data_IF_109695490728
#
_entry.id   IF_109695490728
#
_cell.length_a   1.000
_cell.length_b   1.000
_cell.length_c   1.000
_cell.angle_alpha   90.00
_cell.angle_beta   90.00
_cell.angle_gamma   90.00
#
_symmetry.space_group_name_H-M   'P 1'
#
loop_
_entity.id
_entity.type
_entity.pdbx_description
1 polymer ?
#
# COMPACT_ATOMS: atom_id res chain seq x y z
N UNK A 1 48.58 50.99 -33.16
CA UNK A 1 47.33 51.92 -32.99
C UNK A 1 45.98 51.42 -32.05
N UNK A 2 46.62 50.85 -31.22
CA UNK A 2 45.30 50.06 -30.36
C UNK A 2 44.47 51.28 -29.61
N UNK A 3 43.07 50.53 -30.40
CA UNK A 3 41.93 51.48 -30.41
C UNK A 3 41.22 50.03 -29.52
N UNK A 4 40.93 50.98 -28.14
CA UNK A 4 40.28 49.88 -27.03
C UNK A 4 38.42 50.83 -26.66
N UNK A 5 38.13 50.37 -27.75
CA UNK A 5 36.74 50.95 -27.77
C UNK A 5 35.89 50.57 -26.41
N UNK A 6 35.22 51.75 -26.00
CA UNK A 6 34.65 51.56 -24.82
C UNK A 6 33.01 50.44 -24.77
N UNK A 7 32.60 49.99 -23.95
CA UNK A 7 31.88 48.58 -24.68
C UNK A 7 30.46 50.47 -23.72
N UNK A 8 29.60 50.93 -24.61
CA UNK A 8 28.73 51.67 -24.26
C UNK A 8 27.74 50.51 -23.41
N UNK A 9 27.14 51.52 -22.00
CA UNK A 9 26.06 50.75 -21.07
C UNK A 9 24.64 50.65 -21.82
N UNK A 10 24.50 50.51 -22.93
CA UNK A 10 23.16 50.61 -24.02
C UNK A 10 23.40 48.43 -23.99
N UNK A 11 25.13 48.46 -24.68
CA UNK A 11 25.12 47.31 -25.23
C UNK A 11 24.99 45.89 -24.41
N UNK A 12 25.53 46.51 -22.82
CA UNK A 12 25.45 45.86 -21.61
C UNK A 12 23.97 45.56 -21.16
N UNK A 13 23.25 45.97 -21.31
CA UNK A 13 21.82 45.88 -21.13
C UNK A 13 20.88 45.42 -21.77
N UNK A 14 21.19 45.42 -23.18
CA UNK A 14 20.79 44.30 -24.54
C UNK A 14 21.54 43.00 -24.28
N UNK A 15 22.67 42.53 -23.37
CA UNK A 15 23.07 41.40 -23.09
C UNK A 15 22.31 40.82 -21.76
N UNK A 16 21.75 41.84 -21.16
CA UNK A 16 21.31 41.35 -19.39
C UNK A 16 19.92 40.62 -19.65
N UNK A 17 19.28 41.08 -20.87
CA UNK A 17 18.09 40.59 -21.49
C UNK A 17 17.74 38.93 -21.17
N UNK A 18 18.73 38.40 -21.98
CA UNK A 18 18.53 37.18 -22.59
C UNK A 18 19.23 35.81 -21.57
N UNK A 19 19.15 36.74 -20.51
CA UNK A 19 19.89 35.65 -19.11
C UNK A 19 19.00 35.18 -18.22
N UNK A 20 17.39 35.58 -18.07
CA UNK A 20 16.52 35.89 -17.60
C UNK A 20 15.36 35.28 -18.01
N UNK A 21 15.23 34.54 -19.51
CA UNK A 21 14.39 33.74 -20.07
C UNK A 21 14.61 32.50 -20.40
N UNK A 22 15.67 31.59 -18.88
CA UNK A 22 15.92 30.49 -18.83
C UNK A 22 14.26 30.21 -17.67
N UNK A 23 13.68 29.03 -17.92
CA UNK A 23 12.46 28.83 -16.75
C UNK A 23 13.14 27.99 -15.72
N UNK A 24 13.04 28.49 -14.79
CA UNK A 24 13.34 28.30 -13.34
C UNK A 24 12.65 27.40 -12.71
N UNK A 25 12.07 26.72 -13.75
CA UNK A 25 11.33 25.47 -13.27
C UNK A 25 11.29 24.43 -14.60
N UNK A 26 12.82 23.99 -14.83
CA UNK A 26 13.17 23.01 -15.32
C UNK A 26 12.46 21.72 -14.91
N UNK A 27 11.26 21.08 -15.68
CA UNK A 27 10.75 19.98 -15.56
C UNK A 27 11.84 18.90 -15.17
N UNK A 28 11.44 18.08 -14.32
CA UNK A 28 12.68 16.95 -13.69
C UNK A 28 13.12 16.18 -14.80
N UNK A 29 11.73 16.29 -15.82
CA UNK A 29 12.02 15.15 -17.13
C UNK A 29 13.63 15.83 -17.67
N UNK A 30 13.61 16.72 -17.80
CA UNK A 30 14.80 17.12 -18.69
C UNK A 30 16.44 16.42 -18.60
N UNK A 31 16.54 16.66 -17.26
CA UNK A 31 17.94 15.98 -16.70
C UNK A 31 17.86 14.49 -16.43
N UNK A 32 17.53 13.71 -17.38
CA UNK A 32 18.27 11.83 -16.56
C UNK A 32 19.84 11.50 -17.08
N UNK A 33 20.72 11.68 -16.37
CA UNK A 33 21.65 10.90 -16.63
C UNK A 33 21.51 9.10 -17.32
N UNK A 34 22.52 8.84 -18.02
CA UNK A 34 22.86 7.63 -18.15
C UNK A 34 22.49 6.25 -16.86
N UNK A 35 21.64 5.58 -16.87
CA UNK A 35 22.29 3.95 -16.07
C UNK A 35 21.51 4.89 -14.39
N UNK A 36 20.99 5.72 -14.14
CA UNK A 36 20.50 6.24 -12.58
C UNK A 36 18.70 6.64 -13.15
N UNK A 37 17.60 5.57 -13.04
CA UNK A 37 16.53 5.81 -12.95
C UNK A 37 16.10 7.80 -12.16
N UNK A 38 15.76 8.85 -13.01
CA UNK A 38 15.72 9.95 -12.36
C UNK A 38 14.79 9.93 -11.00
N UNK A 39 14.50 10.69 -9.97
CA UNK A 39 13.37 10.83 -8.75
C UNK A 39 12.36 10.69 -9.04
N UNK A 40 12.07 10.81 -9.97
CA UNK A 40 10.63 10.85 -10.93
C UNK A 40 9.82 9.62 -11.65
N UNK A 41 11.13 8.54 -11.39
CA UNK A 41 10.94 7.56 -12.41
C UNK A 41 10.25 6.69 -10.80
N UNK A 42 10.28 6.75 -9.63
CA UNK A 42 10.09 6.01 -8.50
C UNK A 42 8.77 6.30 -8.22
N UNK A 43 7.69 5.02 -7.92
CA UNK A 43 6.55 5.15 -7.19
C UNK A 43 6.63 5.40 -5.59
N UNK A 44 6.47 6.76 -5.44
CA UNK A 44 6.14 7.26 -3.66
C UNK A 44 5.20 6.58 -2.69
N UNK A 45 5.99 5.53 -2.05
CA UNK A 45 4.86 4.69 -1.06
C UNK A 45 4.58 5.37 0.32
N UNK A 46 3.57 4.98 0.44
CA UNK A 46 3.06 4.98 2.04
C UNK A 46 2.45 3.75 2.63
N UNK A 47 2.82 3.24 3.94
CA UNK A 47 1.87 2.08 4.56
C UNK A 47 1.35 2.14 5.60
N UNK A 48 0.36 1.03 5.28
CA UNK A 48 -1.04 1.52 5.88
C UNK A 48 -1.31 0.12 7.25
N UNK A 49 -0.98 -0.07 8.22
CA UNK A 49 -1.13 -1.16 9.07
C UNK A 49 0.77 -1.81 8.55
N UNK A 50 0.84 -2.14 9.84
CA UNK A 50 2.73 -2.02 9.87
C UNK A 50 2.89 -3.67 10.43
N UNK A 51 1.93 -4.27 10.89
CA UNK A 51 2.23 -5.39 11.65
C UNK A 51 2.70 -6.88 11.10
N UNK A 52 2.15 -7.55 11.21
CA UNK A 52 2.67 -9.08 10.56
C UNK A 52 2.98 -8.93 8.97
N UNK A 53 1.55 -9.13 8.28
CA UNK A 53 1.89 -8.66 6.49
C UNK A 53 1.89 -7.65 6.37
N UNK A 54 2.06 -6.69 7.31
CA UNK A 54 2.38 -5.10 6.38
C UNK A 54 4.26 -4.34 6.74
N UNK A 55 4.67 -5.11 7.54
CA UNK A 55 6.31 -5.06 8.01
C UNK A 55 6.87 -5.94 6.98
N UNK A 56 6.10 -7.55 6.66
CA UNK A 56 7.19 -7.88 5.50
C UNK A 56 6.64 -7.36 3.63
N UNK A 57 5.91 -6.78 4.05
CA UNK A 57 4.84 -5.57 2.98
C UNK A 57 6.40 -4.41 2.60
N UNK A 58 6.36 -3.36 3.54
CA UNK A 58 7.39 -2.78 4.24
C UNK A 58 8.90 -3.32 3.50
N UNK A 59 9.30 -4.57 4.22
CA UNK A 59 10.50 -4.82 3.94
C UNK A 59 10.95 -5.16 2.19
N UNK A 60 9.60 -5.27 1.67
CA UNK A 60 9.41 -5.61 -0.16
C UNK A 60 9.84 -4.12 -0.57
N UNK A 61 9.06 -3.09 -0.30
CA UNK A 61 9.15 -1.40 -0.33
C UNK A 61 10.52 -1.32 -0.51
N UNK A 62 10.66 -1.34 1.10
CA UNK A 62 12.36 -1.02 0.94
C UNK A 62 13.80 -1.40 0.11
N UNK A 63 13.41 -3.15 -0.31
CA UNK A 63 14.35 -3.37 -1.01
C UNK A 63 14.00 -2.88 -3.24
N UNK A 64 12.80 -2.53 -2.69
CA UNK A 64 12.38 -1.85 -3.93
C UNK A 64 12.69 -0.56 -4.34
N UNK A 65 13.44 0.25 -3.47
CA UNK A 65 14.04 1.43 -3.13
C UNK A 65 15.20 1.38 -3.28
N UNK A 66 15.93 0.27 -2.78
CA UNK A 66 17.53 -0.15 -2.93
C UNK A 66 17.72 -0.54 -4.34
N UNK A 67 16.93 -0.95 -5.17
CA UNK A 67 16.56 -1.16 -6.80
C UNK A 67 16.29 0.04 -7.66
N UNK A 68 16.14 0.99 -6.95
CA UNK A 68 15.65 2.28 -7.40
C UNK A 68 14.45 2.48 -8.24
N UNK A 69 13.36 1.85 -7.27
CA UNK A 69 11.71 1.57 -8.30
C UNK A 69 10.74 2.14 -7.44
N UNK A 70 11.36 2.36 -6.07
CA UNK A 70 10.02 3.11 -4.96
C UNK A 70 10.67 3.96 -4.40
N UNK A 71 9.82 5.02 -3.67
CA UNK A 71 10.76 5.41 -2.31
C UNK A 71 9.27 5.55 -1.19
N UNK A 72 10.14 4.92 -0.08
CA UNK A 72 9.19 4.80 1.50
C UNK A 72 9.46 6.03 1.80
N UNK A 73 8.28 7.00 2.06
CA UNK A 73 8.21 8.44 2.58
C UNK A 73 7.03 8.17 4.16
N UNK A 74 6.11 6.97 3.90
CA UNK A 74 5.22 6.92 5.30
C UNK A 74 4.64 5.80 5.58
N UNK A 75 4.76 5.45 7.20
CA UNK A 75 4.48 4.37 7.85
C UNK A 75 2.83 4.76 8.59
N UNK A 76 2.28 4.22 9.05
CA UNK A 76 1.02 4.34 9.80
C UNK A 76 0.50 2.91 10.97
N UNK A 77 0.05 3.02 11.90
CA UNK A 77 -0.39 1.99 12.73
C UNK A 77 -1.02 2.72 13.52
N UNK A 78 -2.21 1.65 14.25
CA UNK A 78 -2.19 2.56 15.65
C UNK A 78 -2.20 1.90 16.84
N UNK A 79 -1.20 0.65 16.51
CA UNK A 79 -0.19 0.40 17.57
C UNK A 79 1.07 1.35 17.59
N UNK A 80 1.02 1.71 18.65
CA UNK A 80 2.60 2.29 19.01
C UNK A 80 3.94 2.07 18.47
N UNK A 81 4.01 0.59 19.44
CA UNK A 81 4.87 -0.23 19.07
C UNK A 81 5.57 -0.72 17.73
N UNK A 82 4.08 -1.12 17.07
CA UNK A 82 4.49 -1.38 15.45
C UNK A 82 4.96 -0.42 14.77
N UNK A 83 4.26 0.67 15.50
CA UNK A 83 4.73 2.14 14.44
C UNK A 83 5.96 2.40 14.96
N UNK A 84 6.64 2.26 15.66
CA UNK A 84 7.83 2.35 16.66
C UNK A 84 9.03 1.77 15.42
N UNK A 85 8.75 0.53 15.96
CA UNK A 85 9.28 -0.95 14.76
C UNK A 85 9.54 -0.49 13.43
N UNK A 86 8.17 -0.02 12.96
CA UNK A 86 8.69 0.21 11.66
C UNK A 86 9.03 1.20 10.87
N UNK A 87 9.14 2.33 11.72
CA UNK A 87 9.96 3.73 11.76
C UNK A 87 11.46 3.25 11.69
N UNK A 88 11.96 2.88 12.55
CA UNK A 88 13.38 2.24 12.99
C UNK A 88 13.59 1.55 11.49
N UNK A 89 12.84 0.14 11.43
CA UNK A 89 13.53 -0.43 10.25
C UNK A 89 14.05 0.33 8.75
N UNK A 90 12.60 1.66 8.97
CA UNK A 90 12.98 2.14 7.61
C UNK A 90 14.36 2.91 7.91
N UNK A 91 14.04 3.23 8.96
CA UNK A 91 16.14 4.59 9.42
C UNK A 91 17.34 3.67 9.20
N UNK A 92 17.15 2.47 9.44
CA UNK A 92 18.41 1.50 9.84
C UNK A 92 18.31 0.99 8.43
N UNK A 93 17.66 1.08 7.31
CA UNK A 93 17.19 0.66 5.66
C UNK A 93 17.87 2.66 5.72
N UNK A 94 17.98 3.58 5.88
CA UNK A 94 18.51 5.02 5.04
C UNK A 94 17.17 5.22 4.63
N UNK A 95 15.85 5.21 4.84
CA UNK A 95 14.40 5.66 4.17
C UNK A 95 14.36 6.50 4.99
N UNK A 96 13.68 7.99 5.14
CA UNK A 96 13.46 8.88 5.72
C UNK A 96 11.66 8.89 5.67
N UNK A 97 11.32 8.07 6.49
CA UNK A 97 9.59 8.07 6.63
C UNK A 97 8.97 8.77 7.62
N UNK A 98 7.74 9.27 7.84
CA UNK A 98 6.90 10.03 8.96
C UNK A 98 6.43 8.89 9.31
N UNK A 99 5.71 9.04 10.51
CA UNK A 99 5.19 8.15 11.19
C UNK A 99 3.95 8.45 11.37
N UNK A 100 2.68 7.69 11.21
CA UNK A 100 1.36 8.39 11.49
C UNK A 100 0.32 7.43 12.17
N UNK A 101 -0.15 7.76 13.56
CA UNK A 101 -1.11 6.62 14.08
C UNK A 101 -2.85 6.68 13.51
N UNK A 102 -2.73 8.07 12.18
CA UNK A 102 -3.93 7.94 11.76
C UNK A 102 -3.72 8.00 10.53
N UNK A 103 -4.28 6.88 9.77
CA UNK A 103 -4.20 6.64 8.45
C UNK A 103 -4.52 8.08 7.47
N UNK A 104 -5.36 8.73 7.50
CA UNK A 104 -6.36 9.51 7.15
C UNK A 104 -5.04 10.79 6.86
N UNK A 105 -4.24 10.91 7.95
CA UNK A 105 -3.36 11.91 7.86
C UNK A 105 -2.00 11.74 6.85
N UNK A 106 -2.18 10.57 6.70
CA UNK A 106 -1.00 10.24 5.71
C UNK A 106 -1.82 10.41 4.31
N UNK A 107 -3.00 10.68 4.07
CA UNK A 107 -3.59 10.33 2.89
C UNK A 107 -4.29 11.46 2.18
N UNK A 108 -4.09 12.38 3.19
CA UNK A 108 -3.58 14.12 3.44
C UNK A 108 -2.36 14.40 2.10
N UNK A 109 -1.22 13.55 2.30
CA UNK A 109 -0.20 13.75 1.71
C UNK A 109 0.17 13.87 0.24
N UNK A 110 0.61 14.82 -0.66
CA UNK A 110 0.23 15.15 -1.90
C UNK A 110 1.87 14.71 -2.63
N UNK A 111 2.46 14.33 -2.04
CA UNK A 111 4.12 13.32 -2.30
C UNK A 111 3.83 12.32 -2.71
N UNK A 112 2.53 11.14 -2.10
CA UNK A 112 2.32 10.08 -1.97
C UNK A 112 1.90 9.30 -3.34
N UNK A 113 1.88 8.42 -4.04
CA UNK A 113 1.56 8.05 -5.45
C UNK A 113 0.49 7.21 -5.21
N UNK A 114 0.88 5.97 -3.69
CA UNK A 114 0.44 5.03 -3.99
C UNK A 114 0.32 4.30 -2.19
N UNK A 115 -0.20 3.70 -2.21
CA UNK A 115 -0.30 3.13 -0.30
C UNK A 115 -0.66 1.35 -0.49
N UNK A 116 0.37 1.16 0.24
CA UNK A 116 0.04 -0.25 1.05
C UNK A 116 -0.67 -0.54 2.22
N UNK A 117 -1.69 -1.27 2.00
CA UNK A 117 -3.17 -1.33 2.91
C UNK A 117 -2.59 -2.78 3.38
N UNK A 118 -2.71 -3.42 4.72
CA UNK A 118 -2.62 -4.16 5.67
C UNK A 118 -3.26 -4.03 6.79
N UNK A 119 -4.07 -3.54 6.87
CA UNK A 119 -4.55 -3.80 8.25
C UNK A 119 -5.61 -4.84 8.33
N UNK A 120 -6.05 -4.81 9.57
CA UNK A 120 -7.15 -6.34 9.95
C UNK A 120 -8.45 -5.87 8.39
N UNK A 121 -9.01 -6.99 8.25
CA UNK A 121 -9.72 -7.31 6.82
C UNK A 121 -11.01 -6.16 6.91
N UNK A 122 -11.61 -5.93 8.07
CA UNK A 122 -12.47 -5.12 8.46
C UNK A 122 -12.09 -3.61 7.96
N UNK A 123 -11.21 -3.38 7.45
CA UNK A 123 -10.68 -1.78 7.15
C UNK A 123 -10.38 -1.69 5.44
N UNK A 124 -9.85 -2.41 5.12
CA UNK A 124 -9.48 -2.93 3.97
C UNK A 124 -10.57 -2.23 2.67
N UNK A 125 -11.68 -2.62 2.69
CA UNK A 125 -12.86 -1.20 1.95
C UNK A 125 -12.46 0.10 2.08
N UNK A 126 -12.47 0.47 3.41
CA UNK A 126 -12.83 2.06 3.65
C UNK A 126 -11.37 2.40 3.60
N UNK A 127 -10.23 2.22 3.94
CA UNK A 127 -9.16 2.81 3.35
C UNK A 127 -9.03 2.55 2.24
N UNK A 128 -9.40 1.66 0.95
CA UNK A 128 -9.37 1.63 -0.59
C UNK A 128 -9.79 2.68 -0.87
N UNK A 129 -11.29 3.24 -0.46
CA UNK A 129 -12.11 4.21 -1.00
C UNK A 129 -11.64 5.98 -0.54
N UNK A 130 -11.12 5.67 0.35
CA UNK A 130 -10.51 7.05 1.21
C UNK A 130 -8.97 7.20 0.31
N UNK A 131 -8.57 6.14 -0.18
CA UNK A 131 -6.78 5.93 -0.82
C UNK A 131 -7.15 6.76 -2.10
N UNK A 132 -8.35 6.13 -2.34
CA UNK A 132 -8.60 6.55 -4.36
C UNK A 132 -9.46 7.84 -3.81
N UNK A 133 -10.32 8.56 -2.93
CA UNK A 133 -11.20 9.78 -3.20
C UNK A 133 -9.54 10.72 -2.81
N UNK A 134 -8.43 10.52 -2.26
CA UNK A 134 -7.19 11.27 -2.21
C UNK A 134 -6.08 11.21 -3.22
N UNK A 135 -6.80 10.84 -4.59
CA UNK A 135 -5.77 10.33 -5.86
C UNK A 135 -4.58 9.38 -5.73
N UNK A 136 -4.84 8.05 -4.56
CA UNK A 136 -3.73 7.57 -4.22
C UNK A 136 -3.63 6.44 -5.14
N UNK A 137 -3.31 5.60 -5.87
CA UNK A 137 -2.89 4.21 -5.76
C UNK A 137 -2.88 3.25 -5.02
N UNK A 138 -3.43 2.04 -4.91
CA UNK A 138 -3.81 1.04 -3.78
C UNK A 138 -3.47 -0.35 -4.41
N UNK A 139 -2.46 -1.23 -3.27
CA UNK A 139 -2.13 -2.10 -3.20
C UNK A 139 -3.44 -2.52 -1.78
N UNK A 140 -4.17 -3.53 -1.76
CA UNK A 140 -4.61 -3.75 -0.31
C UNK A 140 -4.53 -5.24 -0.38
N UNK A 141 -4.38 -5.72 1.16
CA UNK A 141 -4.40 -7.04 0.94
C UNK A 141 -5.39 -8.43 1.47
N UNK A 142 -5.62 -8.82 0.83
CA UNK A 142 -7.03 -10.02 0.64
C UNK A 142 -6.94 -10.35 2.31
N UNK A 143 -7.93 -11.05 2.66
CA UNK A 143 -9.46 -10.66 1.79
C UNK A 143 -9.71 -8.47 1.91
N UNK A 144 -10.23 -8.58 0.02
CA UNK A 144 -10.54 -7.21 -0.11
C UNK A 144 -11.46 -6.78 0.64
N UNK A 145 -11.99 -7.51 1.13
CA UNK A 145 -13.70 -6.51 1.97
C UNK A 145 -14.43 -7.30 2.67
N UNK A 146 -15.25 -7.41 3.48
CA UNK A 146 -16.19 -8.67 4.48
C UNK A 146 -17.23 -8.48 3.80
N UNK A 147 -17.80 -7.22 2.79
CA UNK A 147 -19.02 -7.31 2.53
C UNK A 147 -19.11 -7.17 0.89
N UNK A 148 -19.95 -7.46 -0.29
CA UNK A 148 -19.94 -7.25 -1.55
C UNK A 148 -20.20 -6.08 -1.64
N UNK A 149 -21.07 -5.11 -1.44
CA UNK A 149 -21.25 -4.06 -1.38
C UNK A 149 -20.06 -3.42 -0.89
N UNK A 150 -19.00 -3.58 -0.16
CA UNK A 150 -17.70 -2.73 0.01
C UNK A 150 -16.51 -3.11 -0.85
N UNK A 151 -16.73 -3.83 -1.46
CA UNK A 151 -16.05 -4.83 -2.55
C UNK A 151 -16.69 -3.74 -4.07
N UNK A 152 -18.20 -3.57 -4.01
CA UNK A 152 -18.20 -2.62 -5.43
C UNK A 152 -18.08 -0.92 -4.84
N UNK A 153 -18.02 -0.62 -3.62
CA UNK A 153 -18.01 0.45 -3.29
C UNK A 153 -15.99 0.79 -3.54
N UNK A 154 -15.58 -0.01 -3.28
CA UNK A 154 -13.85 -0.16 -4.01
C UNK A 154 -13.63 -0.42 -5.20
N UNK A 155 -14.26 -0.53 -6.05
CA UNK A 155 -14.50 -0.98 -7.86
C UNK A 155 -14.66 0.67 -7.98
N UNK A 156 -15.99 1.50 -7.31
CA UNK A 156 -16.39 2.49 -8.23
C UNK A 156 -15.93 3.83 -7.98
N UNK A 157 -15.07 3.65 -6.68
CA UNK A 157 -14.01 4.91 -6.19
C UNK A 157 -12.90 4.63 -7.06
N UNK A 158 -12.52 3.59 -7.16
CA UNK A 158 -11.32 3.27 -8.11
C UNK A 158 -11.48 4.14 -9.35
N UNK A 159 -12.46 3.51 -10.14
CA UNK A 159 -12.96 3.97 -11.44
C UNK A 159 -13.26 5.70 -11.65
N UNK A 160 -14.14 6.21 -10.40
CA UNK A 160 -14.30 7.49 -10.68
C UNK A 160 -13.18 8.50 -10.55
N UNK A 161 -12.02 8.14 -9.58
CA UNK A 161 -10.67 8.89 -9.14
C UNK A 161 -9.46 8.30 -10.35
N UNK A 162 -9.63 7.09 -11.29
CA UNK A 162 -8.82 7.19 -11.70
C UNK A 162 -7.42 6.25 -11.39
N UNK A 163 -8.37 5.65 -10.15
CA UNK A 163 -7.38 5.20 -9.44
C UNK A 163 -6.75 3.34 -9.52
N UNK A 164 -5.53 2.99 -9.61
CA UNK A 164 -5.56 1.51 -9.97
C UNK A 164 -5.47 0.60 -7.96
N UNK A 165 -6.26 0.06 -8.32
CA UNK A 165 -6.22 -1.04 -7.51
C UNK A 165 -5.86 -2.33 -7.48
N UNK A 166 -4.81 -2.92 -6.80
CA UNK A 166 -4.62 -4.28 -6.91
C UNK A 166 -4.54 -5.05 -5.16
N UNK A 167 -5.85 -6.21 -5.35
CA UNK A 167 -5.76 -7.26 -4.32
C UNK A 167 -4.68 -8.04 -3.81
N UNK A 168 -3.88 -8.32 -2.88
CA UNK A 168 -2.68 -8.82 -2.44
C UNK A 168 -3.33 -10.36 -2.75
N UNK A 169 -3.74 -11.47 -3.61
CA UNK A 169 -3.90 -12.13 -4.08
C UNK A 169 -2.83 -12.41 -4.69
N UNK A 170 -1.53 -12.96 -3.82
CA UNK A 170 0.04 -13.27 -3.93
C UNK A 170 -0.20 -14.61 -4.79
N UNK A 171 -1.37 -15.87 -3.88
CA UNK A 171 -1.22 -16.78 -4.65
C UNK A 171 -1.19 -17.12 -6.17
N UNK A 172 -1.94 -16.19 -7.18
CA UNK A 172 -1.71 -16.00 -8.50
C UNK A 172 -0.12 -15.96 -9.30
N UNK A 173 0.80 -15.13 -8.33
CA UNK A 173 2.33 -14.92 -8.84
C UNK A 173 2.84 -15.69 -8.62
N UNK A 174 2.35 -16.82 -7.58
CA UNK A 174 3.11 -17.62 -7.26
C UNK A 174 3.72 -18.44 -8.56
N UNK A 175 4.86 -19.52 -8.84
CA UNK A 175 5.46 -20.30 -9.94
C UNK A 175 4.55 -21.30 -9.89
N UNK A 176 4.03 -22.11 -9.47
CA UNK A 176 2.79 -23.05 -9.47
C UNK A 176 1.58 -22.44 -10.44
N UNK A 177 0.68 -21.62 -9.79
CA UNK A 177 -0.08 -21.04 -10.60
C UNK A 177 -0.15 -20.54 -11.81
N UNK A 178 1.14 -19.77 -11.66
CA UNK A 178 1.39 -19.40 -12.81
C UNK A 178 1.25 -20.44 -14.32
N UNK A 179 1.91 -21.50 -14.10
CA UNK A 179 2.28 -22.51 -14.71
C UNK A 179 1.27 -22.77 -14.91
N UNK A 180 0.27 -23.42 -14.00
CA UNK A 180 -0.89 -24.32 -14.22
C UNK A 180 -1.79 -23.66 -15.03
N UNK A 181 -1.84 -21.89 -15.01
CA UNK A 181 -3.01 -21.28 -15.42
C UNK A 181 -2.30 -21.22 -17.02
N UNK A 182 -0.76 -21.08 -17.19
CA UNK A 182 -0.68 -21.32 -18.76
C UNK A 182 -0.51 -22.57 -19.40
N UNK A 183 -0.80 -23.82 -18.61
CA UNK A 183 -0.99 -24.81 -19.42
C UNK A 183 -2.41 -24.93 -19.41
N UNK A 184 -3.23 -24.55 -19.16
CA UNK A 184 -4.91 -24.64 -18.70
C UNK A 184 -4.99 -24.14 -20.22
N UNK A 185 -4.47 -22.81 -20.67
CA UNK A 185 -4.74 -21.62 -21.33
C UNK A 185 -3.90 -21.76 -22.48
N UNK A 186 -2.86 -22.50 -22.91
CA UNK A 186 -2.24 -23.52 -24.19
C UNK A 186 -2.69 -24.73 -24.69
N UNK A 187 -4.47 -25.25 -23.36
CA UNK A 187 -4.69 -26.12 -24.00
C UNK A 187 -4.47 -27.78 -23.78
N UNK A 188 -3.27 -27.42 -22.89
CA UNK A 188 -2.79 -28.87 -22.26
C UNK A 188 -3.41 -29.40 -21.59
N UNK A 189 -4.22 -29.70 -20.78
CA UNK A 189 -5.11 -30.17 -20.43
C UNK A 189 -6.61 -30.21 -20.89
N UNK A 190 -6.82 -29.69 -21.76
CA UNK A 190 -8.59 -30.00 -22.54
C UNK A 190 -9.30 -28.83 -21.64
N UNK A 191 -10.33 -29.32 -21.53
CA UNK A 191 -11.12 -28.12 -21.03
C UNK A 191 -11.76 -29.02 -19.95
N UNK A 192 -11.27 -28.03 -18.96
CA UNK A 192 -11.50 -28.61 -17.40
C UNK A 192 -12.99 -28.22 -17.15
N UNK A 193 -13.64 -29.50 -16.30
CA UNK A 193 -15.04 -29.38 -15.74
C UNK A 193 -15.10 -29.89 -14.61
N UNK A 194 -14.41 -30.13 -13.74
CA UNK A 194 -14.08 -29.91 -12.28
C UNK A 194 -12.68 -29.58 -12.13
N UNK A 195 -13.06 -29.01 -10.88
CA UNK A 195 -11.95 -28.02 -10.12
C UNK A 195 -12.39 -28.55 -8.40
N UNK A 196 -11.65 -29.36 -7.76
CA UNK A 196 -11.65 -29.54 -6.25
C UNK A 196 -10.55 -29.09 -4.95
N UNK A 197 -11.24 -28.12 -4.45
CA UNK A 197 -10.57 -27.13 -3.67
C UNK A 197 -10.91 -27.58 -1.88
N UNK A 198 -9.96 -27.07 -1.27
CA UNK A 198 -10.12 -27.40 0.22
C UNK A 198 -9.30 -26.23 1.11
N UNK A 199 -9.60 -25.89 2.23
CA UNK A 199 -9.29 -25.24 3.37
C UNK A 199 -9.14 -25.71 4.77
N UNK A 200 -8.29 -25.45 5.60
CA UNK A 200 -8.42 -25.36 6.72
C UNK A 200 -9.24 -25.48 7.31
N UNK A 201 -9.76 -25.88 8.82
CA UNK A 201 -11.02 -25.56 9.56
C UNK A 201 -10.66 -24.52 9.98
N UNK A 202 -11.95 -23.26 10.34
CA UNK A 202 -11.06 -21.91 11.36
C UNK A 202 -11.36 -22.39 12.45
N UNK A 203 -9.86 -21.84 13.09
CA UNK A 203 -10.15 -22.30 15.19
C UNK A 203 -10.84 -21.89 15.33
N UNK A 204 -11.11 -21.93 16.11
CA UNK A 204 -12.39 -21.60 17.51
C UNK A 204 -11.78 -21.15 18.55
N UNK A 205 -11.73 -20.30 19.62
CA UNK A 205 -11.23 -20.08 20.66
C UNK A 205 -12.16 -20.76 21.81
N UNK A 206 -11.71 -21.96 22.69
CA UNK A 206 -12.70 -22.59 23.43
C UNK A 206 -12.16 -22.05 25.27
N UNK A 207 -11.33 -21.33 24.81
CA UNK A 207 -10.79 -20.40 26.40
C UNK A 207 -11.34 -18.87 26.77
N UNK A 208 -12.53 -18.33 26.54
CA UNK A 208 -12.99 -17.26 26.79
C UNK A 208 -12.58 -16.09 28.10
N UNK A 209 -11.75 -15.00 27.67
CA UNK A 209 -11.29 -14.20 29.17
C UNK A 209 -12.39 -13.28 29.11
N UNK A 210 -12.22 -12.83 30.55
CA UNK A 210 -13.60 -11.55 30.64
C UNK A 210 -12.52 -10.07 29.50
N UNK A 211 -13.39 -9.19 29.59
CA UNK A 211 -13.23 -8.04 28.87
C UNK A 211 -12.08 -7.18 29.87
N UNK A 212 -11.20 -6.60 29.22
CA UNK A 212 -10.22 -4.97 29.73
C UNK A 212 -10.17 -3.93 29.45
N UNK A 213 -9.42 -3.53 29.51
CA UNK A 213 -8.79 -1.98 29.19
C UNK A 213 -7.99 -2.27 28.24
N UNK A 214 -7.85 -1.57 27.06
CA UNK A 214 -6.96 -1.85 26.41
C UNK A 214 -5.36 -1.47 26.75
N UNK A 215 -4.19 -1.89 25.95
CA UNK A 215 -2.86 -1.86 26.64
C UNK A 215 -2.68 -0.41 25.54
N UNK A 216 -2.03 0.61 26.65
CA UNK A 216 -1.81 1.87 26.63
C UNK A 216 -1.47 2.09 25.04
N UNK A 217 -0.38 1.19 24.68
CA UNK A 217 0.17 1.89 22.82
C UNK A 217 -0.94 1.47 22.02
N UNK A 218 -2.76 0.61 22.16
CA UNK A 218 -3.14 0.11 20.75
C UNK A 218 -4.36 1.01 21.46
N UNK A 219 -4.73 2.25 20.13
CA UNK A 219 -5.76 2.82 19.88
C UNK A 219 -7.07 2.03 19.43
N UNK A 220 -8.13 1.74 20.19
CA UNK A 220 -8.79 0.42 20.18
C UNK A 220 -10.09 0.59 19.75
N UNK A 221 -10.81 2.35 19.59
CA UNK A 221 -11.69 2.65 19.02
C UNK A 221 -10.74 2.70 17.37
N UNK A 222 -9.93 3.22 17.39
CA UNK A 222 -9.14 3.32 15.94
C UNK A 222 -8.69 1.85 15.10
N UNK A 223 -8.86 0.63 16.03
CA UNK A 223 -8.66 -0.92 15.78
C UNK A 223 -9.98 -1.11 15.57
N UNK A 224 -11.06 -1.21 15.96
CA UNK A 224 -12.66 -1.28 15.93
C UNK A 224 -12.77 -0.98 14.49
N UNK A 225 -12.70 0.19 13.96
CA UNK A 225 -13.20 1.26 13.17
C UNK A 225 -14.35 1.06 12.84
N UNK A 226 -14.90 0.44 11.58
CA UNK A 226 -16.01 0.39 10.81
C UNK A 226 -17.00 -0.98 11.70
N UNK A 227 -16.03 -1.34 12.44
CA UNK A 227 -17.40 -2.82 13.10
C UNK A 227 -18.22 -1.77 14.35
N UNK A 228 -18.66 -2.91 14.64
CA UNK A 228 -19.71 -2.58 16.33
C UNK A 228 -18.55 -2.00 17.31
N UNK A 229 -19.12 -1.14 18.05
CA UNK A 229 -17.94 -0.42 19.27
C UNK A 229 -18.22 -1.96 20.09
N UNK A 230 -17.64 -2.55 21.11
CA UNK A 230 -17.20 -3.33 22.23
C UNK A 230 -16.00 -3.34 23.01
N UNK A 231 -16.28 -3.21 24.07
CA UNK A 231 -14.62 -3.76 25.33
C UNK A 231 -13.60 -4.12 24.32
N UNK A 232 -12.78 -3.58 24.58
CA UNK A 232 -11.63 -4.47 24.23
C UNK A 232 -11.17 -5.74 24.81
N UNK A 233 -10.91 -7.09 24.19
CA UNK A 233 -10.66 -8.34 24.69
C UNK A 233 -8.63 -8.67 24.24
N UNK A 234 -8.56 -9.37 24.68
CA UNK A 234 -6.79 -9.52 24.26
C UNK A 234 -7.12 -10.82 23.34
N UNK A 235 -8.31 -11.43 23.57
CA UNK A 235 -8.69 -12.36 22.18
C UNK A 235 -8.98 -12.14 21.03
N UNK A 236 -8.99 -10.28 20.92
CA UNK A 236 -9.67 -9.80 19.38
C UNK A 236 -8.57 -9.69 18.16
N UNK A 237 -7.18 -9.37 19.63
CA UNK A 237 -6.26 -8.77 18.40
C UNK A 237 -5.06 -9.49 18.89
N UNK A 238 -3.87 -9.20 18.29
CA UNK A 238 -3.64 -9.18 17.12
C UNK A 238 -3.98 -11.00 16.53
N UNK A 239 -4.28 -10.73 15.26
CA UNK A 239 -4.29 -12.17 14.45
C UNK A 239 -5.94 -13.03 15.00
N UNK A 240 -6.42 -12.88 15.67
CA UNK A 240 -7.68 -13.78 16.11
C UNK A 240 -8.95 -13.21 15.40
N UNK A 241 -8.77 -11.86 15.03
CA UNK A 241 -9.78 -10.98 14.56
C UNK A 241 -10.05 -11.82 12.75
N UNK A 242 -9.05 -12.70 12.14
CA UNK A 242 -8.90 -13.38 11.28
C UNK A 242 -10.44 -14.22 11.45
N UNK A 243 -10.65 -15.12 12.55
CA UNK A 243 -11.06 -16.00 12.76
C UNK A 243 -12.92 -15.82 13.13
N UNK A 244 -12.97 -14.15 13.55
CA UNK A 244 -14.20 -13.46 13.96
C UNK A 244 -15.07 -13.57 12.68
N UNK A 245 -16.59 -13.94 12.61
CA UNK A 245 -16.91 -13.39 11.85
C UNK A 245 -17.04 -11.94 10.74
N UNK A 246 -17.48 -11.00 11.84
CA UNK A 246 -17.55 -9.81 11.95
C UNK A 246 -16.30 -8.89 11.20
N UNK A 247 -15.06 -9.76 11.36
CA UNK A 247 -13.94 -9.07 11.21
C UNK A 247 -12.93 -9.47 10.05
N UNK A 248 -12.72 -10.85 10.34
CA UNK A 248 -12.10 -11.91 9.10
C UNK A 248 -12.37 -12.75 8.53
N UNK A 249 -13.91 -13.43 8.67
CA UNK A 249 -14.62 -14.50 8.18
C UNK A 249 -14.26 -16.04 8.28
N UNK A 250 -12.60 -16.59 8.83
CA UNK A 250 -12.41 -17.51 8.75
C UNK A 250 -11.88 -17.72 7.64
N UNK A 251 -11.08 -19.08 7.85
CA UNK A 251 -10.01 -19.63 7.17
C UNK A 251 -10.65 -19.73 5.36
N UNK A 252 -11.79 -19.58 5.61
CA UNK A 252 -12.90 -19.54 3.70
C UNK A 252 -12.15 -18.05 3.48
N UNK A 253 -12.04 -17.02 4.08
CA UNK A 253 -11.95 -16.11 3.29
C UNK A 253 -9.85 -15.62 3.94
N UNK A 254 -9.14 -16.42 5.06
CA UNK A 254 -7.90 -16.20 4.55
C UNK A 254 -7.48 -17.00 4.17
N UNK A 255 -7.52 -18.04 3.46
CA UNK A 255 -6.74 -19.26 2.94
C UNK A 255 -7.52 -19.34 1.71
N UNK A 256 -8.42 -19.45 1.99
CA UNK A 256 -9.64 -19.63 0.60
C UNK A 256 -10.17 -18.72 -0.47
N UNK A 257 -9.82 -17.10 0.11
CA UNK A 257 -9.47 -16.56 -1.02
C UNK A 257 -7.98 -16.55 -1.90
N UNK A 258 -7.04 -17.25 -1.43
CA UNK A 258 -6.12 -17.50 -2.42
C UNK A 258 -6.27 -18.82 -3.29
N UNK A 259 -7.22 -19.89 -2.74
CA UNK A 259 -7.65 -20.97 -3.57
C UNK A 259 -8.44 -20.39 -4.89
N UNK A 260 -9.71 -19.83 -4.28
CA UNK A 260 -10.69 -19.15 -5.13
C UNK A 260 -10.58 -18.22 -6.27
N UNK A 261 -8.78 -16.80 -5.61
CA UNK A 261 -8.44 -16.62 -6.77
C UNK A 261 -7.58 -17.20 -8.01
N UNK A 262 -7.65 -17.87 -7.83
CA UNK A 262 -6.50 -18.96 -8.33
C UNK A 262 -7.16 -19.91 -9.34
N UNK A 263 -8.15 -20.54 -9.32
CA UNK A 263 -8.97 -20.95 -9.47
C UNK A 263 -10.24 -20.18 -10.72
N UNK A 264 -10.41 -18.95 -10.13
CA UNK A 264 -11.04 -17.85 -11.36
C UNK A 264 -10.38 -17.48 -11.87
N UNK A 265 -8.88 -17.49 -11.84
CA UNK A 265 -7.88 -16.90 -13.00
C UNK A 265 -7.53 -17.75 -14.48
#
# INVERSE_FOLDING_TARGET
MNSNKPIKRRDFLAGATAAFAMPYIIPSRVLAAAGRPGANERITLGFIGVGGMGGGHLGRGLKFRELGQTEVVAVCDVDSTRLAKAAKTCADAGARVKAYADYRRLLLRQDIDAVVIATPDHWHAVQTVHACETGKHVYVEKPSSVTVREGQAMVDAARQNGCKVQVGAQGRSGKPAYYTCRAIRNGLIGRVTKVDCWHYETPYDKNPVPDCDPPAQLDWDMWLGPLRWRPYNPRYCPGTFRWLMESGGGQIRDRGAHQFSAILW
#
